data_IF_173788204252
#
_entry.id   IF_173788204252
#
_cell.length_a   1.000
_cell.length_b   1.000
_cell.length_c   1.000
_cell.angle_alpha   90.00
_cell.angle_beta   90.00
_cell.angle_gamma   90.00
#
_symmetry.space_group_name_H-M   'P 1'
#
loop_
_entity.id
_entity.type
_entity.pdbx_description
1 polymer ?
#
# COMPACT_ATOMS: atom_id res chain seq x y z
N UNK A 1 -28.22 6.16 41.62
CA UNK A 1 -27.38 6.68 40.60
C UNK A 1 -26.28 5.73 39.72
N UNK A 2 -26.85 4.38 39.50
CA UNK A 2 -25.50 3.58 38.85
C UNK A 2 -25.42 4.10 37.97
N UNK A 3 -24.03 5.08 37.82
CA UNK A 3 -22.83 4.97 36.84
C UNK A 3 -22.73 3.69 35.78
N UNK A 4 -23.48 3.96 34.39
CA UNK A 4 -23.12 2.58 34.20
C UNK A 4 -21.32 3.40 33.28
N UNK A 5 -20.41 2.60 33.23
CA UNK A 5 -19.00 2.83 32.53
C UNK A 5 -19.01 2.76 31.05
N UNK A 6 -19.43 3.93 30.39
CA UNK A 6 -19.44 3.33 29.08
C UNK A 6 -18.49 2.65 28.40
N UNK A 7 -18.62 1.96 27.48
CA UNK A 7 -17.51 0.72 27.37
C UNK A 7 -15.95 1.93 26.67
N UNK A 8 -15.01 1.92 26.96
CA UNK A 8 -13.98 2.19 26.30
C UNK A 8 -13.67 1.76 25.24
N UNK A 9 -14.14 2.53 24.32
CA UNK A 9 -13.72 1.86 22.85
C UNK A 9 -12.52 1.74 22.70
N UNK A 10 -12.09 0.61 22.94
CA UNK A 10 -10.38 0.15 22.63
C UNK A 10 -10.56 0.47 21.14
N UNK A 11 -9.78 1.49 20.67
CA UNK A 11 -9.41 1.11 18.84
C UNK A 11 -9.28 -0.02 18.54
N UNK A 12 -10.17 -0.29 17.43
CA UNK A 12 -9.39 -1.91 17.03
C UNK A 12 -8.06 -1.48 16.65
N UNK A 13 -7.30 -2.62 16.56
CA UNK A 13 -5.58 -2.50 16.91
C UNK A 13 -5.44 -2.36 15.32
N UNK A 14 -4.74 -1.33 14.98
CA UNK A 14 -4.39 -1.56 13.56
C UNK A 14 -3.50 -2.46 12.92
N UNK A 15 -4.08 -3.36 12.18
CA UNK A 15 -3.37 -4.79 11.39
C UNK A 15 -2.46 -3.98 10.80
N UNK A 16 -1.12 -4.17 10.56
CA UNK A 16 -0.34 -4.33 9.82
C UNK A 16 0.55 -6.07 8.72
N UNK A 17 -0.35 -5.97 7.45
CA UNK A 17 0.47 -6.86 7.14
C UNK A 17 1.82 -6.81 6.23
N UNK A 18 2.51 -7.65 6.48
CA UNK A 18 3.81 -7.59 5.50
C UNK A 18 3.63 -8.66 4.74
N UNK A 19 3.82 -8.56 3.84
CA UNK A 19 3.69 -9.45 2.40
C UNK A 19 5.65 -9.89 2.32
N UNK A 20 6.27 -9.44 2.72
CA UNK A 20 7.18 -9.40 3.09
C UNK A 20 7.64 -11.04 3.49
N UNK A 21 7.97 -12.19 2.51
CA UNK A 21 8.29 -13.55 2.62
C UNK A 21 9.68 -13.55 3.40
N UNK A 22 9.78 -13.48 4.45
CA UNK A 22 11.27 -12.85 4.77
C UNK A 22 10.74 -12.75 6.64
N UNK A 23 11.15 -13.55 7.74
CA UNK A 23 11.23 -13.37 9.55
C UNK A 23 11.76 -12.10 9.94
N UNK A 24 13.10 -11.63 9.15
CA UNK A 24 13.04 -10.13 9.12
C UNK A 24 12.76 -9.17 9.47
N UNK A 25 11.75 -8.99 7.97
CA UNK A 25 10.74 -8.01 7.89
C UNK A 25 9.82 -7.37 9.25
N UNK A 26 9.37 -9.07 8.84
CA UNK A 26 8.25 -8.64 10.39
C UNK A 26 9.03 -7.96 12.07
N UNK A 27 9.81 -8.82 12.13
CA UNK A 27 10.78 -8.22 13.27
C UNK A 27 11.40 -6.95 12.88
N UNK A 28 11.94 -6.19 11.77
CA UNK A 28 12.24 -4.52 11.76
C UNK A 28 10.30 -4.09 12.00
N UNK A 29 9.34 -4.83 11.46
CA UNK A 29 8.35 -4.28 11.86
C UNK A 29 8.27 -3.45 13.08
N UNK A 30 7.82 -4.96 14.11
CA UNK A 30 7.94 -5.09 15.29
C UNK A 30 8.79 -4.08 16.51
N UNK A 31 10.07 -4.15 15.93
CA UNK A 31 10.84 -3.29 16.41
C UNK A 31 10.99 -2.22 16.59
N UNK A 32 10.54 -1.65 15.12
CA UNK A 32 10.18 -0.34 15.05
C UNK A 32 8.92 0.42 15.31
N UNK A 33 7.88 -0.53 15.74
CA UNK A 33 6.56 -0.42 16.61
C UNK A 33 6.85 0.22 18.03
N UNK A 34 7.95 -1.10 18.94
CA UNK A 34 7.93 -0.81 19.76
C UNK A 34 9.03 0.39 20.42
N UNK A 35 9.97 0.77 19.63
CA UNK A 35 10.70 2.22 19.70
C UNK A 35 9.93 3.67 19.57
N UNK A 36 8.69 3.21 18.72
CA UNK A 36 7.53 4.43 18.84
C UNK A 36 6.75 4.51 19.64
N UNK A 37 6.71 3.06 20.70
CA UNK A 37 5.98 3.30 22.09
C UNK A 37 4.34 2.82 21.17
N UNK A 38 3.81 2.63 20.41
CA UNK A 38 2.74 1.98 19.84
C UNK A 38 2.45 0.38 19.73
N UNK A 39 3.16 -0.13 20.42
CA UNK A 39 3.28 -1.70 19.90
C UNK A 39 1.52 -2.07 20.77
N UNK A 40 1.46 -1.79 21.30
CA UNK A 40 -0.24 -2.12 22.03
C UNK A 40 -1.41 -2.10 21.64
N UNK A 41 -1.02 -1.18 20.14
CA UNK A 41 -2.05 -0.67 19.54
C UNK A 41 -2.05 -1.16 18.05
N UNK A 42 -0.76 -1.99 17.32
CA UNK A 42 -0.55 -2.80 16.14
C UNK A 42 -0.24 -3.94 16.19
N UNK A 43 -1.02 -4.55 15.67
CA UNK A 43 -0.91 -6.37 15.43
C UNK A 43 -0.08 -6.23 14.38
N UNK A 44 0.95 -6.86 14.24
CA UNK A 44 1.72 -7.48 12.97
C UNK A 44 1.33 -9.17 12.38
N UNK A 45 1.33 -9.00 11.44
CA UNK A 45 0.18 -10.22 11.13
C UNK A 45 1.13 -11.09 9.86
N UNK A 46 1.83 -12.31 9.75
CA UNK A 46 2.20 -12.47 8.64
C UNK A 46 1.08 -13.02 7.89
N UNK A 47 1.05 -12.68 6.69
CA UNK A 47 -0.19 -13.25 5.66
C UNK A 47 -0.02 -12.69 4.07
N UNK A 48 -0.60 -12.95 3.41
CA UNK A 48 -0.41 -13.16 1.95
C UNK A 48 -1.50 -11.92 1.22
N UNK A 49 -1.22 -10.39 2.13
CA UNK A 49 -1.76 -9.22 1.37
C UNK A 49 -2.39 -8.79 2.21
N UNK A 50 -3.65 -9.83 2.16
CA UNK A 50 -4.93 -9.51 3.44
C UNK A 50 -4.97 -10.74 4.85
N UNK A 51 -5.12 -9.95 5.71
CA UNK A 51 -5.65 -11.06 6.81
C UNK A 51 -6.99 -11.61 6.66
N UNK A 52 -7.07 -12.38 7.55
CA UNK A 52 -9.01 -12.83 7.47
C UNK A 52 -9.55 -11.64 8.40
N UNK A 53 -10.69 -11.39 7.49
CA UNK A 53 -11.59 -10.54 7.95
C UNK A 53 -11.91 -9.27 7.44
N UNK A 54 -12.45 -7.98 8.01
CA UNK A 54 -13.13 -7.07 6.75
C UNK A 54 -12.65 -5.39 7.80
N UNK A 55 -12.45 -4.48 7.22
CA UNK A 55 -11.88 -3.44 7.46
C UNK A 55 -12.35 -2.01 7.27
N UNK A 56 -13.17 -0.79 7.67
CA UNK A 56 -13.28 0.14 7.50
C UNK A 56 -12.72 0.85 6.43
N UNK A 57 -11.23 0.94 6.43
CA UNK A 57 -9.91 0.89 5.91
C UNK A 57 -8.90 -0.32 5.31
N UNK A 58 -8.66 0.09 4.34
CA UNK A 58 -6.84 -0.56 4.00
C UNK A 58 -6.59 0.34 3.50
N UNK A 59 -5.14 0.25 3.75
CA UNK A 59 -4.10 1.17 2.87
C UNK A 59 -3.02 -0.09 2.08
N UNK A 60 -2.66 0.13 1.03
CA UNK A 60 -1.71 -0.56 0.64
C UNK A 60 -0.91 0.90 0.19
N UNK A 61 0.47 0.35 -0.03
CA UNK A 61 1.68 1.04 -0.81
C UNK A 61 2.55 0.20 -1.49
N UNK A 62 2.34 -0.90 -2.65
CA UNK A 62 3.25 -1.19 -3.20
C UNK A 62 4.58 -1.11 -3.22
N UNK A 63 5.31 -2.26 -3.95
CA UNK A 63 7.08 -1.81 -3.99
C UNK A 63 7.08 -0.72 -5.37
N UNK A 64 7.61 0.52 -5.57
CA UNK A 64 7.92 1.42 -5.89
C UNK A 64 8.92 1.51 -7.84
N UNK A 65 10.28 0.75 -7.90
CA UNK A 65 11.06 0.80 -8.37
C UNK A 65 11.26 -0.49 -9.25
N UNK A 66 11.24 0.01 -10.93
CA UNK A 66 11.52 -0.99 -11.45
C UNK A 66 13.58 -0.96 -11.80
N UNK A 67 14.08 -1.87 -11.66
CA UNK A 67 15.46 -1.91 -11.76
C UNK A 67 15.95 -3.75 -11.26
N UNK A 68 16.96 -4.30 -12.04
CA UNK A 68 17.21 -5.15 -12.00
C UNK A 68 18.02 -5.79 -10.38
N UNK A 69 17.47 -6.54 -9.64
CA UNK A 69 18.30 -6.53 -8.35
C UNK A 69 19.53 -7.52 -8.43
N UNK A 70 20.30 -7.20 -8.02
CA UNK A 70 21.43 -7.30 -7.58
C UNK A 70 22.16 -8.04 -6.36
N UNK A 71 21.02 -7.92 -5.80
CA UNK A 71 20.80 -8.03 -4.37
C UNK A 71 19.71 -8.62 -3.66
N UNK A 72 19.36 -9.42 -2.62
CA UNK A 72 18.53 -10.07 -2.11
C UNK A 72 17.50 -8.88 -1.56
N UNK A 73 17.44 -7.87 -0.75
CA UNK A 73 17.16 -6.61 -0.38
C UNK A 73 16.72 -6.07 -1.29
N UNK A 74 16.81 -5.75 -2.35
CA UNK A 74 16.14 -5.05 -3.76
C UNK A 74 14.94 -5.58 -4.22
N UNK A 75 14.98 -7.13 -3.96
CA UNK A 75 13.75 -7.70 -4.16
C UNK A 75 12.34 -7.51 -3.86
N UNK A 76 12.84 -6.85 -2.80
CA UNK A 76 11.55 -6.20 -1.67
C UNK A 76 11.00 -4.64 -2.36
N UNK A 77 11.63 -4.70 -3.18
CA UNK A 77 11.65 -3.11 -3.84
C UNK A 77 10.58 -3.36 -5.42
N UNK A 78 10.81 -4.27 -5.57
CA UNK A 78 10.41 -4.82 -7.38
C UNK A 78 8.83 -5.06 -7.23
N UNK A 79 7.62 -4.81 -7.79
CA UNK A 79 6.46 -5.61 -8.21
C UNK A 79 6.51 -6.30 -9.55
N UNK A 80 7.14 -7.45 -10.19
CA UNK A 80 7.34 -7.50 -11.01
C UNK A 80 5.82 -8.39 -11.67
N UNK A 81 5.39 -8.14 -12.55
CA UNK A 81 4.03 -8.24 -13.28
C UNK A 81 3.07 -7.52 -12.26
N UNK A 82 3.42 -6.67 -11.81
CA UNK A 82 2.71 -5.69 -10.71
C UNK A 82 1.85 -6.72 -9.80
N UNK A 83 2.34 -7.89 -9.72
CA UNK A 83 1.83 -8.91 -8.69
C UNK A 83 1.00 -8.22 -7.12
N UNK A 84 1.90 -7.94 -6.61
CA UNK A 84 1.62 -6.68 -5.31
C UNK A 84 -0.22 -6.15 -5.59
N UNK A 85 0.39 -5.25 -6.60
CA UNK A 85 -0.61 -4.36 -6.93
C UNK A 85 -2.59 -5.25 -7.27
N UNK A 86 -1.97 -5.95 -8.08
CA UNK A 86 -3.41 -6.79 -8.84
C UNK A 86 -4.02 -7.41 -7.82
N UNK A 87 -3.13 -8.45 -6.92
CA UNK A 87 -3.73 -9.24 -5.74
C UNK A 87 -4.04 -8.39 -4.63
N UNK A 88 -4.18 -7.07 -4.61
CA UNK A 88 -4.30 -6.11 -3.83
C UNK A 88 -6.22 -5.65 -4.00
N UNK A 89 -5.43 -5.36 -5.83
CA UNK A 89 -6.90 -4.81 -6.00
C UNK A 89 -8.10 -5.76 -6.07
N UNK A 90 -7.79 -6.91 -6.55
CA UNK A 90 -8.61 -8.25 -6.88
C UNK A 90 -9.16 -9.09 -5.05
N UNK A 91 -8.27 -8.44 -4.16
CA UNK A 91 -8.78 -9.01 -3.07
C UNK A 91 -9.34 -8.14 -2.38
N UNK A 92 -9.09 -7.06 -2.58
CA UNK A 92 -9.67 -5.67 -1.82
C UNK A 92 -11.37 -5.99 -1.26
N UNK A 93 -12.05 -5.72 -2.29
CA UNK A 93 -13.73 -5.76 -2.28
C UNK A 93 -14.00 -7.07 -1.01
N UNK A 94 -13.73 -7.50 -0.70
CA UNK A 94 -13.61 -9.10 0.21
C UNK A 94 -12.96 -8.80 1.33
N UNK A 95 -12.16 -7.61 1.62
CA UNK A 95 -11.59 -7.19 3.30
C UNK A 95 -12.04 -6.12 3.04
N UNK A 96 -12.90 -5.74 2.47
CA UNK A 96 -13.86 -3.82 2.87
C UNK A 96 -15.09 -4.34 3.55
N UNK A 97 -15.67 -3.58 4.42
CA UNK A 97 -16.68 -3.49 4.91
C UNK A 97 -17.28 -2.78 3.80
N UNK A 98 -18.91 -2.67 4.01
CA UNK A 98 -19.73 -2.48 2.54
C UNK A 98 -19.54 -0.86 2.86
N UNK A 99 -19.28 0.11 3.56
CA UNK A 99 -19.11 1.15 3.56
C UNK A 99 -17.26 1.72 3.46
N UNK A 100 -16.83 0.91 3.53
CA UNK A 100 -15.10 0.51 3.69
C UNK A 100 -14.15 1.22 2.34
N UNK A 101 -13.44 1.56 2.91
CA UNK A 101 -12.13 2.28 1.70
C UNK A 101 -11.18 1.60 1.48
N UNK A 102 -10.54 1.65 0.08
CA UNK A 102 -8.92 1.23 -0.22
C UNK A 102 -8.37 1.93 -0.37
N UNK A 103 -7.47 2.33 -0.01
CA UNK A 103 -6.17 2.98 -0.09
C UNK A 103 -4.85 3.21 -0.52
N UNK A 104 -5.00 3.06 -1.79
CA UNK A 104 -4.06 2.82 -2.95
C UNK A 104 -2.41 4.00 -2.83
N UNK A 105 -1.61 3.41 -2.68
CA UNK A 105 -0.75 4.75 -2.69
C UNK A 105 0.52 4.34 -3.77
N UNK A 106 0.51 5.31 -5.21
CA UNK A 106 0.95 4.89 -5.88
C UNK A 106 2.00 5.45 -7.22
N UNK A 107 3.17 5.51 -7.76
CA UNK A 107 3.78 6.50 -8.63
C UNK A 107 3.81 6.17 -9.79
N UNK A 108 3.47 7.10 -10.50
CA UNK A 108 3.24 6.64 -12.04
C UNK A 108 4.16 6.74 -12.81
N UNK A 109 5.52 6.32 -11.59
CA UNK A 109 6.85 6.02 -12.58
C UNK A 109 6.83 4.94 -13.92
N UNK A 110 6.16 4.09 -13.35
CA UNK A 110 5.65 2.71 -13.82
C UNK A 110 4.97 3.05 -15.58
N UNK A 111 4.20 4.60 -15.40
CA UNK A 111 3.81 4.81 -16.79
C UNK A 111 5.26 4.99 -17.42
N UNK A 112 5.20 6.04 -16.59
CA UNK A 112 6.91 6.95 -17.64
C UNK A 112 8.06 5.94 -18.06
N UNK A 113 7.98 4.91 -17.40
CA UNK A 113 8.69 3.54 -17.96
C UNK A 113 8.29 2.31 -18.72
N UNK A 114 6.96 3.09 -19.13
CA UNK A 114 6.32 2.18 -20.14
C UNK A 114 5.92 0.44 -19.58
N UNK A 115 5.73 0.49 -18.45
CA UNK A 115 5.58 -0.90 -17.74
C UNK A 115 4.26 -0.89 -17.13
N UNK A 116 3.25 0.03 -17.46
CA UNK A 116 1.85 -0.11 -17.22
C UNK A 116 1.77 1.22 -17.49
N UNK A 117 0.34 1.22 -18.59
CA UNK A 117 -0.49 2.38 -18.81
C UNK A 117 -1.37 3.24 -17.87
N UNK A 118 -1.82 3.65 -17.76
CA UNK A 118 -3.21 4.53 -16.91
C UNK A 118 -4.11 3.55 -16.96
N UNK A 119 -4.49 3.65 -18.14
CA UNK A 119 -5.75 2.75 -18.77
C UNK A 119 -6.10 1.25 -18.08
N UNK A 120 -4.76 0.83 -18.08
CA UNK A 120 -4.73 -0.84 -17.64
C UNK A 120 -4.94 -0.86 -16.08
N UNK A 121 -4.20 0.04 -15.62
CA UNK A 121 -4.63 0.48 -13.83
C UNK A 121 -6.44 0.55 -13.55
N UNK A 122 -6.73 1.36 -14.47
CA UNK A 122 -8.17 1.70 -14.52
C UNK A 122 -8.88 0.25 -14.59
N UNK A 123 -8.75 -0.02 -15.94
CA UNK A 123 -9.24 -1.25 -16.10
C UNK A 123 -9.04 -3.09 -14.74
N UNK A 124 -8.06 -2.66 -14.46
CA UNK A 124 -7.62 -3.71 -13.40
C UNK A 124 -8.60 -3.17 -12.20
N UNK A 125 -8.81 -1.82 -11.54
CA UNK A 125 -10.19 -1.20 -10.45
C UNK A 125 -11.25 -2.20 -11.12
N UNK A 126 -11.49 -1.49 -11.69
CA UNK A 126 -13.02 -1.96 -12.25
C UNK A 126 -13.23 -3.35 -12.22
N UNK A 127 -12.39 -4.01 -13.36
CA UNK A 127 -12.21 -5.52 -12.99
C UNK A 127 -12.48 -6.25 -11.84
N UNK A 128 -11.57 -5.46 -10.72
CA UNK A 128 -11.96 -6.25 -9.03
C UNK A 128 -12.96 -5.96 -8.74
N UNK A 129 -14.30 -5.25 -9.12
CA UNK A 129 -15.45 -5.29 -8.62
C UNK A 129 -15.54 -3.54 -7.66
N UNK A 130 -14.26 -2.74 -7.84
CA UNK A 130 -13.70 -1.41 -7.43
C UNK A 130 -14.36 -0.30 -8.38
N UNK A 131 -14.30 0.87 -7.41
CA UNK A 131 -14.48 2.13 -7.82
C UNK A 131 -13.91 3.10 -7.32
N UNK A 132 -13.46 3.89 -7.81
CA UNK A 132 -12.45 5.67 -7.63
C UNK A 132 -13.33 6.04 -6.96
N UNK A 133 -13.01 6.60 -5.94
CA UNK A 133 -13.28 7.69 -5.40
C UNK A 133 -13.46 9.04 -5.27
N UNK A 134 -11.66 9.22 -5.10
CA UNK A 134 -10.69 10.09 -5.35
C UNK A 134 -9.67 9.95 -5.84
N UNK A 135 -8.60 10.60 -5.75
CA UNK A 135 -7.24 10.90 -6.15
C UNK A 135 -6.56 12.24 -5.83
N UNK A 136 -5.22 12.09 -4.63
CA UNK A 136 -4.93 13.30 -4.36
C UNK A 136 -3.45 13.31 -4.54
N UNK A 137 -2.56 14.08 -5.48
CA UNK A 137 -1.19 14.11 -6.19
C UNK A 137 -0.25 14.80 -5.30
N UNK A 138 1.18 14.18 -5.53
CA UNK A 138 2.36 14.77 -5.01
C UNK A 138 3.22 14.81 -5.88
N UNK A 139 4.28 15.96 -5.99
CA UNK A 139 5.45 15.62 -6.59
C UNK A 139 6.73 15.19 -5.95
N UNK A 140 7.18 14.67 -6.36
CA UNK A 140 8.48 14.02 -4.79
C UNK A 140 9.46 15.36 -4.72
N UNK A 141 9.61 15.20 -3.26
CA UNK A 141 10.47 16.30 -3.01
C UNK A 141 12.05 15.64 -2.60
N UNK A 142 12.73 14.81 -3.06
CA UNK A 142 13.26 13.53 -2.45
C UNK A 142 14.97 14.37 -3.66
N UNK A 143 15.97 14.05 -2.84
CA UNK A 143 17.22 14.47 -3.66
C UNK A 143 17.49 13.65 -5.00
N UNK A 144 16.65 12.20 -4.98
CA UNK A 144 16.83 11.20 -6.26
C UNK A 144 16.48 12.38 -7.22
N UNK A 145 15.31 12.71 -7.41
CA UNK A 145 14.45 13.40 -8.34
C UNK A 145 15.49 14.49 -8.79
N UNK A 146 16.36 14.84 -8.35
CA UNK A 146 17.23 16.27 -8.61
C UNK A 146 18.68 16.26 -9.07
N UNK A 147 18.92 14.32 -9.18
CA UNK A 147 20.43 13.69 -9.62
C UNK A 147 20.25 13.22 -10.77
N UNK A 148 20.93 14.39 -11.74
CA UNK A 148 21.17 14.42 -13.07
C UNK A 148 21.91 13.20 -13.50
N UNK A 149 22.82 12.50 -12.12
CA UNK A 149 23.28 11.00 -12.56
C UNK A 149 22.70 10.03 -12.91
N UNK A 150 21.33 9.90 -12.54
CA UNK A 150 20.64 8.75 -12.38
C UNK A 150 20.04 8.38 -13.71
N UNK A 151 20.52 7.42 -13.85
CA UNK A 151 19.46 6.87 -15.87
C UNK A 151 18.43 6.96 -15.82
N UNK A 152 17.78 7.49 -14.58
CA UNK A 152 15.65 7.48 -14.43
C UNK A 152 15.59 8.71 -13.99
N UNK A 153 16.51 9.96 -14.12
CA UNK A 153 16.78 11.11 -13.62
C UNK A 153 15.22 11.62 -14.23
N UNK A 154 15.05 11.94 -15.83
CA UNK A 154 14.09 12.52 -16.22
C UNK A 154 12.77 11.99 -15.82
N UNK A 155 12.86 10.49 -15.32
CA UNK A 155 11.14 9.75 -15.22
C UNK A 155 10.95 10.12 -13.58
N UNK A 156 11.91 10.25 -12.63
CA UNK A 156 11.60 10.48 -10.92
C UNK A 156 11.10 11.85 -11.15
N UNK A 157 12.00 12.74 -11.98
CA UNK A 157 11.97 14.18 -11.68
C UNK A 157 10.21 14.23 -12.33
N UNK A 158 9.98 13.66 -13.18
CA UNK A 158 8.31 13.84 -14.02
C UNK A 158 7.37 13.25 -12.98
N UNK A 159 7.69 12.14 -11.86
CA UNK A 159 6.93 11.01 -11.61
C UNK A 159 6.07 12.06 -10.71
N UNK A 160 4.72 11.62 -10.39
CA UNK A 160 3.86 11.70 -9.79
C UNK A 160 3.22 10.91 -8.37
N UNK A 161 3.22 10.60 -7.20
CA UNK A 161 2.83 9.89 -6.41
C UNK A 161 1.39 9.92 -6.14
N UNK A 162 0.59 9.10 -6.28
CA UNK A 162 -1.01 9.24 -6.10
C UNK A 162 -1.51 8.85 -5.33
N UNK A 163 -2.03 9.13 -3.86
CA UNK A 163 -3.25 8.42 -3.37
C UNK A 163 -4.18 7.94 -3.80
N UNK A 164 -5.26 7.09 -4.35
CA UNK A 164 -6.11 6.67 -4.94
C UNK A 164 -7.08 6.02 -3.78
N UNK A 165 -8.35 6.56 -3.66
CA UNK A 165 -8.92 6.25 -2.89
C UNK A 165 -10.31 5.50 -3.53
N UNK A 166 -10.33 4.08 -3.36
CA UNK A 166 -11.12 2.98 -3.90
C UNK A 166 -12.53 2.71 -2.72
N UNK A 167 -13.40 2.03 -2.97
CA UNK A 167 -14.52 1.74 -2.56
C UNK A 167 -14.76 0.25 -3.05
N UNK A 168 -15.68 -0.45 -3.05
CA UNK A 168 -16.91 -1.42 -3.52
C UNK A 168 -17.42 -1.12 -4.68
N UNK A 169 -17.85 -1.35 -5.56
CA UNK A 169 -18.92 -1.30 -6.40
C UNK A 169 -20.11 -1.64 -6.43
N UNK A 170 -21.10 -0.57 -6.51
CA UNK A 170 -22.65 -0.86 -6.29
C UNK A 170 -22.85 -1.87 -6.96
#
# INVERSE_FOLDING_TARGET
PEIYPLPLHHPLPICVVAPARGPRALGCARDNLARLGVGERVEVVEADLFPPGRAPLVVCNPPWVPAKPTAAIERAVYDPDSRMLRGFLEGLAEHLTADGEGWLILSDLAEHLGLRTRAQLLGWIEGAGLRVLGREDIRPRHAKAADSGDALHAARAAEITSLWRLAISA
#
